data_IF_514800566177
#
_entry.id   IF_514800566177
#
_cell.length_a   1.000
_cell.length_b   1.000
_cell.length_c   1.000
_cell.angle_alpha   90.00
_cell.angle_beta   90.00
_cell.angle_gamma   90.00
#
_symmetry.space_group_name_H-M   'P 1'
#
loop_
_entity.id
_entity.type
_entity.pdbx_description
1 polymer ?
#
# COMPACT_ATOMS: atom_id res chain seq x y z
N UNK A 1 -18.42 18.47 6.64
CA UNK A 1 -17.56 18.60 5.88
C UNK A 1 -16.06 18.21 6.31
N UNK A 2 -15.33 17.64 5.74
CA UNK A 2 -13.83 17.49 6.39
C UNK A 2 -13.36 18.74 6.44
N UNK A 3 -12.25 18.53 7.51
CA UNK A 3 -11.42 19.40 8.30
C UNK A 3 -10.01 19.61 7.81
N UNK A 4 -9.46 20.64 7.01
CA UNK A 4 -8.36 20.72 6.52
C UNK A 4 -7.22 20.61 8.40
N UNK A 5 -7.45 20.86 9.23
CA UNK A 5 -7.01 20.89 10.61
C UNK A 5 -7.58 19.99 11.62
N UNK A 6 -6.99 19.03 12.39
CA UNK A 6 -7.53 18.18 13.31
C UNK A 6 -8.00 19.37 15.06
N UNK A 7 -8.93 19.02 15.02
CA UNK A 7 -9.20 20.17 15.97
C UNK A 7 -8.26 20.07 17.70
N UNK A 8 -8.35 18.69 17.63
CA UNK A 8 -7.59 18.14 18.57
C UNK A 8 -5.83 18.36 18.82
N UNK A 9 -5.28 18.87 17.62
CA UNK A 9 -4.10 19.15 17.48
C UNK A 9 -3.44 20.41 18.05
N UNK A 10 -2.22 20.49 18.83
CA UNK A 10 -1.57 21.36 18.86
C UNK A 10 -1.56 22.13 17.03
N UNK A 11 -0.54 23.16 17.20
CA UNK A 11 -0.78 23.77 16.08
C UNK A 11 0.64 24.18 15.91
N UNK A 12 1.70 24.17 15.07
CA UNK A 12 3.17 24.64 15.21
C UNK A 12 3.44 24.51 13.34
N UNK A 13 2.93 26.07 12.62
CA UNK A 13 2.70 26.36 11.24
C UNK A 13 3.61 26.03 10.70
N UNK A 14 4.11 25.41 9.53
CA UNK A 14 4.93 25.25 8.24
C UNK A 14 4.63 26.63 7.25
N UNK A 15 5.88 27.48 7.06
CA UNK A 15 5.85 28.19 5.99
C UNK A 15 6.05 27.42 4.66
N UNK A 16 6.36 26.20 4.62
CA UNK A 16 6.64 25.80 2.86
C UNK A 16 6.32 24.51 3.35
N UNK A 17 5.59 24.00 2.24
CA UNK A 17 4.67 22.57 1.64
C UNK A 17 5.22 21.57 0.55
N UNK A 18 5.01 20.97 0.11
CA UNK A 18 5.57 19.69 -0.95
C UNK A 18 4.46 20.36 -2.12
N UNK A 19 3.84 21.56 -2.17
CA UNK A 19 2.89 21.91 -3.36
C UNK A 19 1.44 21.39 -3.13
N UNK A 20 0.51 21.67 -4.60
CA UNK A 20 -0.83 21.35 -4.32
C UNK A 20 -0.69 19.96 -4.87
N UNK A 21 -2.11 19.40 -4.24
CA UNK A 21 -2.42 17.76 -4.04
C UNK A 21 -2.43 17.37 -6.01
N UNK A 22 -2.33 16.36 -6.80
CA UNK A 22 -2.27 15.87 -7.83
C UNK A 22 -4.10 15.77 -7.75
N UNK A 23 -4.68 14.68 -6.97
CA UNK A 23 -5.58 14.09 -6.74
C UNK A 23 -5.73 12.84 -6.99
N UNK A 24 -6.63 12.17 -7.43
CA UNK A 24 -6.90 10.40 -7.06
C UNK A 24 -7.15 10.15 -5.71
N UNK A 25 -6.86 8.83 -5.61
CA UNK A 25 -6.78 7.70 -4.24
C UNK A 25 -6.49 8.15 -3.37
N UNK A 26 -7.16 8.70 -1.74
CA UNK A 26 -6.26 9.13 -1.34
C UNK A 26 -5.36 8.26 -0.02
N UNK A 27 -4.66 8.88 0.69
CA UNK A 27 -3.63 7.90 1.74
C UNK A 27 -3.49 8.48 2.82
N UNK A 28 -3.07 8.00 4.07
CA UNK A 28 -1.77 8.42 4.74
C UNK A 28 -0.67 7.28 4.80
N UNK A 29 0.28 8.11 5.07
CA UNK A 29 1.40 7.06 5.28
C UNK A 29 2.17 7.43 6.66
N UNK A 30 2.79 6.44 6.93
CA UNK A 30 3.44 6.27 8.70
C UNK A 30 5.03 6.35 8.42
N UNK A 31 5.41 7.39 9.29
CA UNK A 31 6.91 7.86 8.74
C UNK A 31 6.96 7.60 10.69
N UNK A 32 8.54 7.08 11.03
CA UNK A 32 9.10 7.52 12.25
C UNK A 32 9.79 8.88 12.75
N UNK A 33 9.75 9.36 13.76
CA UNK A 33 11.03 10.04 13.82
C UNK A 33 11.81 9.18 15.31
N UNK A 34 13.26 9.02 15.39
CA UNK A 34 13.58 8.12 16.37
C UNK A 34 14.08 9.16 17.14
N UNK A 35 13.50 8.78 17.93
CA UNK A 35 13.29 9.24 19.98
C UNK A 35 12.43 8.42 20.76
N UNK A 36 13.21 8.96 21.94
CA UNK A 36 12.19 7.99 22.93
C UNK A 36 11.23 9.09 23.05
N UNK A 37 9.61 8.22 23.26
CA UNK A 37 7.98 9.18 22.77
C UNK A 37 8.31 9.37 25.09
N UNK A 38 8.96 9.20 25.71
CA UNK A 38 9.17 9.53 27.12
C UNK A 38 9.32 10.40 27.47
N UNK A 39 10.32 11.16 27.06
CA UNK A 39 11.79 12.20 26.85
C UNK A 39 10.98 12.96 25.60
N UNK A 40 10.60 12.90 24.82
CA UNK A 40 10.34 14.07 24.14
C UNK A 40 9.12 14.18 23.41
N UNK A 41 8.36 15.14 23.02
CA UNK A 41 7.45 16.27 22.78
C UNK A 41 7.07 15.69 21.36
N UNK A 42 6.17 15.42 20.73
CA UNK A 42 5.85 16.12 19.25
C UNK A 42 5.78 17.56 19.19
N UNK A 43 5.06 18.26 19.80
CA UNK A 43 5.87 19.89 19.62
C UNK A 43 7.06 20.16 19.27
N UNK A 44 8.15 19.32 19.82
CA UNK A 44 9.40 20.29 19.70
C UNK A 44 10.04 19.34 18.36
N UNK A 45 9.34 18.23 18.13
CA UNK A 45 9.47 17.22 16.85
C UNK A 45 8.96 18.06 15.45
N UNK A 46 7.41 18.55 15.86
CA UNK A 46 7.28 19.37 15.07
C UNK A 46 7.98 20.84 14.63
N UNK A 47 8.45 21.49 15.54
CA UNK A 47 8.97 22.67 15.61
C UNK A 47 10.28 22.14 14.89
N UNK A 48 11.24 21.44 15.25
CA UNK A 48 12.40 21.00 14.15
C UNK A 48 12.19 20.37 12.74
N UNK A 49 11.05 19.32 12.40
CA UNK A 49 10.68 19.36 11.52
C UNK A 49 10.40 20.92 10.57
N UNK A 50 9.65 22.00 10.87
CA UNK A 50 9.50 23.19 10.31
C UNK A 50 11.19 23.96 9.79
N UNK A 51 11.86 23.58 11.37
CA UNK A 51 13.38 24.30 11.37
C UNK A 51 13.91 23.76 9.88
N UNK A 52 14.02 22.25 9.27
CA UNK A 52 14.80 21.79 8.81
C UNK A 52 14.27 21.42 7.27
N UNK A 53 12.61 22.54 7.21
CA UNK A 53 12.01 22.65 5.67
C UNK A 53 11.79 21.15 5.87
N UNK A 54 11.49 20.09 6.54
CA UNK A 54 10.78 19.14 5.87
C UNK A 54 9.66 18.69 6.87
N UNK A 55 8.30 19.77 6.92
CA UNK A 55 7.51 19.29 7.78
C UNK A 55 6.04 17.87 7.44
N UNK A 56 5.81 17.50 8.16
CA UNK A 56 4.78 16.34 7.84
C UNK A 56 3.87 17.21 8.26
N UNK A 57 2.38 16.59 7.91
CA UNK A 57 1.29 17.08 8.44
C UNK A 57 0.68 17.03 9.87
N UNK A 58 1.20 15.51 9.72
CA UNK A 58 0.74 15.30 11.53
C UNK A 58 2.50 15.08 12.59
N UNK A 59 2.71 15.38 13.57
CA UNK A 59 3.40 14.49 14.36
C UNK A 59 2.79 14.17 15.55
N UNK A 60 2.71 12.86 15.65
CA UNK A 60 2.67 12.22 16.90
C UNK A 60 2.84 11.91 18.32
N UNK A 61 2.72 11.34 19.59
CA UNK A 61 3.85 11.18 20.56
C UNK A 61 2.30 9.99 21.14
N UNK A 62 2.92 8.76 20.65
CA UNK A 62 1.88 7.47 20.90
C UNK A 62 1.62 7.09 22.45
N UNK A 63 2.69 7.51 23.22
CA UNK A 63 2.29 7.14 24.58
C UNK A 63 1.88 8.56 25.73
N UNK A 64 1.94 9.61 25.26
CA UNK A 64 1.01 10.97 25.64
C UNK A 64 0.46 11.27 25.34
N UNK A 65 -0.11 10.78 23.86
CA UNK A 65 -1.54 11.10 23.13
C UNK A 65 -1.12 12.48 22.38
N UNK A 66 -0.02 13.07 22.99
CA UNK A 66 0.24 14.25 22.04
C UNK A 66 0.51 14.47 20.50
N UNK A 67 -0.84 15.02 20.16
CA UNK A 67 -0.64 15.58 18.62
C UNK A 67 -0.49 16.89 17.97
N UNK A 68 0.75 17.38 17.24
CA UNK A 68 0.68 18.33 16.57
C UNK A 68 0.99 18.54 14.87
N UNK A 69 -0.21 19.88 14.62
CA UNK A 69 -0.32 19.41 13.04
C UNK A 69 0.78 20.73 12.81
N UNK A 70 1.37 20.70 11.78
CA UNK A 70 2.21 21.62 10.97
C UNK A 70 1.36 22.06 9.42
N UNK A 71 0.75 21.75 8.69
CA UNK A 71 0.29 21.32 7.30
C UNK A 71 -1.45 20.98 7.09
N UNK A 72 -1.89 21.74 6.13
CA UNK A 72 -3.49 21.09 6.27
C UNK A 72 -3.60 19.99 5.23
N UNK A 73 -4.39 19.25 5.00
CA UNK A 73 -4.56 17.78 4.33
C UNK A 73 -4.51 17.94 3.01
N UNK A 74 -4.73 19.33 2.62
CA UNK A 74 -4.88 19.87 1.08
C UNK A 74 -3.76 20.04 0.54
N UNK A 75 -2.75 20.04 1.29
CA UNK A 75 -1.30 20.38 0.77
C UNK A 75 -0.30 19.35 0.95
N UNK A 76 0.69 19.14 0.35
CA UNK A 76 1.53 18.34 0.51
C UNK A 76 2.64 18.29 1.30
N UNK A 77 3.09 17.57 2.24
CA UNK A 77 4.17 17.62 2.91
C UNK A 77 5.63 17.03 2.65
N UNK A 78 6.32 17.41 3.04
CA UNK A 78 7.96 17.35 2.90
C UNK A 78 8.58 16.11 3.11
N UNK A 79 8.20 15.28 3.38
CA UNK A 79 8.28 13.68 4.29
C UNK A 79 8.70 12.50 3.22
N UNK A 80 8.23 12.56 2.02
CA UNK A 80 8.70 11.97 1.10
C UNK A 80 9.41 12.40 -0.30
N UNK A 81 10.01 11.15 -1.17
CA UNK A 81 11.16 11.80 -2.73
C UNK A 81 10.11 12.56 -3.74
N UNK A 82 10.72 13.11 -4.63
CA UNK A 82 9.75 12.97 -5.92
C UNK A 82 8.64 13.99 -5.61
N UNK A 83 8.04 13.52 -6.37
CA UNK A 83 6.46 14.22 -6.17
C UNK A 83 5.31 13.17 -5.66
N UNK A 84 5.61 11.90 -4.94
CA UNK A 84 4.66 11.21 -4.92
C UNK A 84 4.00 11.68 -3.12
N UNK A 85 4.35 12.92 -2.42
CA UNK A 85 3.76 13.09 -1.61
C UNK A 85 2.79 14.41 -2.40
N UNK A 86 2.41 14.43 -3.37
CA UNK A 86 1.61 14.93 -4.24
C UNK A 86 0.67 13.99 -4.54
N UNK A 87 0.78 12.25 -4.67
CA UNK A 87 -0.31 11.66 -5.01
C UNK A 87 -1.49 11.50 -4.27
N UNK A 88 -2.95 11.55 -4.86
CA UNK A 88 -3.91 11.39 -3.93
C UNK A 88 -4.67 13.05 -4.11
N UNK A 89 -5.62 12.83 -3.68
CA UNK A 89 -6.61 14.41 -3.14
C UNK A 89 -6.22 14.69 -1.49
N UNK A 90 -5.94 13.85 -0.83
CA UNK A 90 -4.73 14.06 0.23
C UNK A 90 -4.03 12.82 0.34
N UNK A 91 -2.70 13.64 0.78
CA UNK A 91 -1.65 12.71 1.37
C UNK A 91 -0.95 12.86 2.55
N UNK A 92 -1.86 12.19 3.27
CA UNK A 92 -1.49 12.72 5.26
C UNK A 92 -0.50 11.67 5.43
N UNK A 93 1.11 12.69 5.69
CA UNK A 93 2.13 11.94 6.69
C UNK A 93 2.02 12.35 8.10
N UNK A 94 1.94 11.17 8.77
CA UNK A 94 1.97 11.10 10.37
C UNK A 94 3.41 10.75 10.43
N UNK A 95 3.78 11.59 11.42
CA UNK A 95 5.20 11.58 11.99
C UNK A 95 5.02 10.61 13.42
N UNK A 96 5.71 9.69 13.68
CA UNK A 96 5.40 9.32 14.91
C UNK A 96 6.37 8.85 15.65
N UNK A 97 6.49 9.39 17.18
CA UNK A 97 7.76 9.33 17.98
C UNK A 97 8.06 7.62 18.64
N UNK A 98 9.43 7.11 18.37
CA UNK A 98 9.64 5.92 18.75
C UNK A 98 10.94 5.12 17.82
N UNK A 99 10.76 3.83 17.38
CA UNK A 99 11.90 3.13 16.87
C UNK A 99 11.75 2.09 15.73
N UNK A 100 12.00 1.73 14.85
CA UNK A 100 12.20 0.61 14.40
C UNK A 100 12.40 -0.61 14.54
N UNK A 101 12.64 -0.71 15.91
CA UNK A 101 12.86 -1.96 16.52
C UNK A 101 11.51 -2.23 17.76
N UNK A 102 10.71 -1.17 18.02
CA UNK A 102 9.99 -1.32 19.18
C UNK A 102 8.93 -0.66 18.23
N UNK A 103 7.57 -1.44 17.22
CA UNK A 103 6.69 -0.88 17.19
C UNK A 103 6.03 0.11 17.64
N UNK A 104 5.31 0.99 17.18
CA UNK A 104 4.41 2.13 18.05
C UNK A 104 3.15 1.51 18.39
N UNK A 105 2.61 0.25 17.49
CA UNK A 105 1.95 -0.07 17.97
C UNK A 105 1.64 -1.72 19.03
N UNK A 106 2.61 -1.35 19.54
CA UNK A 106 2.81 -1.99 21.03
C UNK A 106 3.03 -1.33 22.16
N UNK A 107 2.74 0.17 22.03
CA UNK A 107 2.52 1.19 23.00
C UNK A 107 1.02 1.58 23.45
N UNK A 108 0.84 2.48 24.15
CA UNK A 108 -0.68 2.55 24.36
C UNK A 108 -1.55 2.96 23.41
N UNK A 109 -0.68 3.89 22.56
CA UNK A 109 -1.69 4.24 21.22
C UNK A 109 -2.35 5.45 21.56
N UNK A 110 -2.66 5.99 22.84
CA UNK A 110 -3.38 7.57 23.12
C UNK A 110 -3.32 8.77 22.10
N UNK A 111 -4.50 8.74 21.72
CA UNK A 111 -4.81 9.89 20.52
C UNK A 111 -5.04 9.45 19.07
N UNK A 112 -4.82 7.87 19.12
CA UNK A 112 -5.02 7.37 17.80
C UNK A 112 -6.62 7.60 16.68
N UNK A 113 -7.65 7.40 18.04
CA UNK A 113 -9.03 7.70 17.62
C UNK A 113 -9.33 8.80 16.69
N UNK A 114 -8.64 9.67 16.98
CA UNK A 114 -8.97 11.02 16.97
C UNK A 114 -7.92 11.44 15.59
N UNK A 115 -7.15 11.03 15.47
CA UNK A 115 -6.28 10.64 14.26
C UNK A 115 -7.02 9.95 13.18
N UNK A 116 -7.71 9.18 13.61
CA UNK A 116 -8.33 8.00 12.84
C UNK A 116 -9.71 8.28 12.39
N UNK A 117 -10.41 9.33 13.34
CA UNK A 117 -11.40 9.78 12.96
C UNK A 117 -11.46 10.79 11.98
N UNK A 118 -10.36 11.75 12.07
CA UNK A 118 -9.82 12.86 11.52
C UNK A 118 -9.62 12.39 9.57
N UNK A 119 -8.83 11.34 9.48
CA UNK A 119 -8.96 10.50 7.88
C UNK A 119 -9.81 9.64 7.99
N UNK A 120 -10.53 9.14 8.26
CA UNK A 120 -11.79 8.62 7.61
C UNK A 120 -13.06 10.19 7.25
N UNK A 121 -12.95 11.41 8.00
CA UNK A 121 -13.47 12.30 7.57
C UNK A 121 -12.95 12.66 6.14
N UNK A 122 -11.71 12.42 5.69
CA UNK A 122 -10.98 12.77 4.25
C UNK A 122 -10.98 11.40 3.56
N UNK A 123 -11.94 10.69 4.15
CA UNK A 123 -12.50 8.93 2.96
C UNK A 123 -11.28 8.36 3.08
N UNK A 124 -10.35 8.04 3.76
CA UNK A 124 -8.94 7.26 3.46
C UNK A 124 -9.61 6.07 3.82
N UNK A 125 -9.39 4.77 3.11
CA UNK A 125 -9.73 3.89 3.00
C UNK A 125 -8.61 3.31 4.43
N UNK A 126 -9.73 2.07 5.29
CA UNK A 126 -9.21 1.33 6.37
C UNK A 126 -8.78 0.35 5.93
N UNK A 127 -7.45 0.29 5.28
CA UNK A 127 -6.68 -1.36 4.39
C UNK A 127 -5.81 -0.59 4.16
N UNK A 128 -4.96 -1.96 3.77
CA UNK A 128 -3.21 -1.60 3.94
C UNK A 128 -2.85 -2.26 2.91
N UNK A 129 -2.96 -1.53 1.22
CA UNK A 129 -2.74 -2.51 0.13
C UNK A 129 -1.53 -3.39 -0.06
N UNK A 130 -0.66 -2.67 0.25
CA UNK A 130 1.22 -3.37 0.24
C UNK A 130 0.91 -4.63 1.26
N UNK A 131 0.14 -4.88 1.96
CA UNK A 131 0.17 -5.78 3.62
C UNK A 131 0.63 -5.08 4.30
N UNK A 132 1.29 -5.85 5.68
CA UNK A 132 1.86 -4.82 6.91
C UNK A 132 3.39 -5.04 6.35
N UNK A 133 4.30 -3.73 6.77
CA UNK A 133 5.36 -3.42 6.85
C UNK A 133 6.22 -5.05 7.21
N UNK A 134 7.52 -4.70 6.76
CA UNK A 134 7.85 -6.16 7.58
C UNK A 134 9.19 -5.22 8.53
N UNK A 135 9.72 -6.22 9.61
CA UNK A 135 10.43 -5.95 10.43
C UNK A 135 11.77 -5.35 9.71
N UNK A 136 12.52 -4.24 10.64
CA UNK A 136 13.85 -4.15 10.08
C UNK A 136 14.74 -4.84 10.32
N UNK A 137 16.00 -5.35 9.73
CA UNK A 137 16.28 -4.70 8.45
C UNK A 137 15.52 -5.10 6.93
N UNK A 138 14.54 -6.30 7.15
CA UNK A 138 13.70 -6.46 5.87
C UNK A 138 13.04 -6.00 5.68
N UNK A 139 12.34 -4.68 6.05
CA UNK A 139 11.64 -3.58 5.38
C UNK A 139 12.51 -2.57 4.00
N UNK A 140 13.81 -2.30 4.67
CA UNK A 140 14.60 -1.91 3.79
C UNK A 140 14.87 -2.44 2.11
N UNK A 141 14.77 -4.14 2.27
CA UNK A 141 14.64 -4.42 0.79
C UNK A 141 13.23 -4.71 0.03
N UNK A 142 12.56 -4.32 0.89
CA UNK A 142 10.56 -4.37 0.79
C UNK A 142 10.41 -3.89 -0.68
N UNK A 143 9.61 -5.42 -1.67
CA UNK A 143 9.04 -4.33 -3.05
C UNK A 143 8.28 -3.26 -2.93
N UNK A 144 8.38 -1.91 -3.30
CA UNK A 144 7.73 -0.70 -3.19
C UNK A 144 6.58 -0.33 -4.73
N UNK A 145 4.96 -1.59 -3.81
CA UNK A 145 4.27 -1.27 -5.22
C UNK A 145 3.88 -0.14 -5.68
N UNK A 146 4.53 0.15 -6.71
CA UNK A 146 3.47 1.00 -7.42
C UNK A 146 1.68 1.13 -7.54
N UNK A 147 1.60 -0.20 -8.07
CA UNK A 147 0.39 -0.85 -8.57
C UNK A 147 -0.72 -0.46 -6.87
N UNK A 148 0.05 -1.33 -5.69
CA UNK A 148 -0.32 -1.00 -4.38
C UNK A 148 -0.86 0.79 -4.40
N UNK A 149 0.27 0.97 -4.42
CA UNK A 149 0.15 2.81 -4.40
C UNK A 149 -0.97 3.43 -5.03
N UNK A 150 -0.98 2.98 -5.52
CA UNK A 150 -2.28 3.68 -6.50
C UNK A 150 -3.26 3.87 -5.89
N UNK A 151 -4.23 2.87 -5.20
CA UNK A 151 -4.96 2.42 -4.50
C UNK A 151 -5.14 3.08 -3.43
N UNK A 152 -4.80 3.79 -2.86
CA UNK A 152 -4.74 4.39 -1.67
C UNK A 152 -4.70 3.87 0.27
N UNK A 153 -5.57 4.39 0.58
CA UNK A 153 -5.32 4.05 2.18
C UNK A 153 -4.19 3.75 2.72
N UNK A 154 -3.58 3.19 3.74
CA UNK A 154 -2.16 3.29 4.63
C UNK A 154 -1.69 2.57 3.99
N UNK A 155 0.03 3.07 4.61
CA UNK A 155 1.10 2.39 3.99
C UNK A 155 2.28 3.17 5.20
N UNK A 156 3.36 1.91 5.46
CA UNK A 156 4.72 2.45 5.90
C UNK A 156 5.58 3.39 5.05
N UNK A 157 6.22 3.88 5.32
CA UNK A 157 7.22 4.68 4.28
C UNK A 157 8.06 4.06 3.71
N UNK A 158 8.58 2.16 4.22
CA UNK A 158 9.28 1.49 3.27
C UNK A 158 8.25 0.55 2.29
N UNK A 159 7.17 1.16 1.91
CA UNK A 159 6.07 0.46 1.03
C UNK A 159 5.50 1.72 -0.16
N UNK A 160 6.24 2.90 0.32
CA UNK A 160 6.10 3.87 -0.57
C UNK A 160 7.27 3.95 -2.01
N UNK A 161 6.66 3.97 -2.61
CA UNK A 161 7.75 4.26 -4.32
C UNK A 161 8.79 4.87 -4.22
N UNK A 162 10.06 4.82 -4.55
CA UNK A 162 10.93 5.62 -4.59
C UNK A 162 11.68 6.02 -2.96
N UNK A 163 11.62 5.42 -2.05
CA UNK A 163 12.36 5.04 -1.03
C UNK A 163 13.29 4.57 -0.54
N UNK A 164 14.09 4.21 0.35
CA UNK A 164 14.84 3.22 0.61
C UNK A 164 15.14 2.56 2.21
N UNK A 165 14.05 3.55 2.68
CA UNK A 165 13.98 3.86 4.50
C UNK A 165 13.16 2.38 4.70
N UNK A 166 13.18 2.02 6.24
CA UNK A 166 13.23 0.86 6.83
C UNK A 166 11.64 1.19 7.26
N UNK A 167 11.62 2.25 7.75
CA UNK A 167 10.06 2.77 8.53
C UNK A 167 8.87 2.26 7.91
N UNK A 168 7.77 1.52 8.80
CA UNK A 168 7.92 1.92 10.50
C UNK A 168 8.61 0.90 11.26
N UNK A 169 9.05 -0.09 10.40
CA UNK A 169 9.22 -1.43 11.17
C UNK A 169 7.64 -2.89 11.08
N UNK A 170 8.07 -3.29 11.55
CA UNK A 170 6.43 -4.28 12.03
C UNK A 170 5.54 -4.06 13.00
N UNK A 171 4.93 -2.31 12.27
CA UNK A 171 4.15 -2.18 12.94
C UNK A 171 2.64 -3.31 13.04
N UNK A 172 1.69 -3.58 13.81
CA UNK A 172 0.04 -4.30 13.37
C UNK A 172 -0.53 -3.48 13.11
N UNK A 173 -0.87 -3.80 11.82
CA UNK A 173 -1.97 -3.00 10.89
C UNK A 173 -3.46 -2.67 11.45
N UNK A 174 -3.88 -3.98 11.95
CA UNK A 174 -5.07 -3.88 12.82
C UNK A 174 -5.47 -2.93 13.67
N UNK A 175 -4.69 -3.06 14.08
CA UNK A 175 -4.52 -1.64 15.48
C UNK A 175 -5.11 -0.54 14.99
N UNK A 176 -4.72 -0.47 13.55
CA UNK A 176 -4.55 1.20 12.89
C UNK A 176 -5.85 0.62 11.72
N UNK A 177 -6.22 -0.34 10.98
CA UNK A 177 -7.23 -0.42 10.30
C UNK A 177 -9.01 -0.75 10.95
N UNK A 178 -8.43 -1.77 12.16
CA UNK A 178 -9.73 -2.44 12.47
C UNK A 178 -9.39 -3.75 11.62
N UNK A 179 -10.53 -4.94 12.05
CA UNK A 179 -10.39 -6.11 11.85
C UNK A 179 -10.74 -6.64 10.20
N UNK A 180 -11.73 -5.48 9.53
CA UNK A 180 -11.85 -5.16 8.49
C UNK A 180 -10.95 -5.01 7.05
N UNK A 181 -9.62 -4.99 7.87
CA UNK A 181 -8.51 -4.31 7.16
C UNK A 181 -7.83 -5.35 5.94
N UNK A 182 -8.30 -6.84 6.10
CA UNK A 182 -7.58 -7.81 5.53
C UNK A 182 -8.66 -8.00 4.08
N UNK A 183 -9.64 -7.34 3.93
CA UNK A 183 -10.54 -7.09 2.79
C UNK A 183 -9.86 -7.06 1.51
N UNK A 184 -9.06 -7.85 0.66
CA UNK A 184 -8.82 -8.05 -0.53
C UNK A 184 -10.54 -7.85 -1.35
N UNK A 185 -10.59 -6.37 -1.95
CA UNK A 185 -11.23 -6.29 -3.16
C UNK A 185 -10.97 -7.02 -4.21
N UNK A 186 -11.30 -8.33 -4.33
CA UNK A 186 -11.68 -8.86 -5.45
C UNK A 186 -12.37 -8.22 -6.79
N UNK A 187 -11.63 -8.18 -7.47
CA UNK A 187 -12.52 -7.15 -8.65
C UNK A 187 -13.64 -8.09 -8.97
N UNK A 188 -14.55 -6.83 -9.25
CA UNK A 188 -16.44 -7.80 -9.34
C UNK A 188 -16.27 -8.19 -11.01
N UNK A 189 -16.85 -9.40 -11.47
CA UNK A 189 -16.36 -9.92 -12.57
C UNK A 189 -17.04 -9.05 -13.79
N UNK A 190 -16.41 -8.87 -14.59
CA UNK A 190 -16.69 -7.60 -15.18
C UNK A 190 -18.42 -8.05 -16.56
N UNK A 191 -19.10 -7.85 -15.96
CA UNK A 191 -20.64 -8.37 -16.52
C UNK A 191 -20.68 -8.34 -18.18
N UNK A 192 -20.17 -8.93 -19.05
CA UNK A 192 -20.21 -8.79 -20.55
C UNK A 192 -21.73 -8.46 -20.49
N UNK A 193 -21.34 -7.45 -21.06
CA UNK A 193 -22.87 -6.90 -21.74
C UNK A 193 -22.89 -7.27 -23.50
N UNK A 194 -22.84 -8.61 -23.51
CA UNK A 194 -23.45 -9.52 -24.80
C UNK A 194 -24.66 -9.10 -25.65
N UNK A 195 -23.91 -8.34 -26.58
CA UNK A 195 -24.92 -7.74 -27.31
C UNK A 195 -25.86 -8.53 -28.33
N UNK A 196 -27.11 -8.28 -27.90
CA UNK A 196 -28.37 -8.66 -28.03
C UNK A 196 -28.67 -8.26 -29.75
N UNK A 197 -27.95 -9.21 -30.64
CA UNK A 197 -28.22 -8.84 -32.14
C UNK A 197 -29.20 -9.61 -32.66
N UNK A 198 -30.18 -8.38 -32.40
CA UNK A 198 -31.54 -8.41 -33.35
C UNK A 198 -31.22 -9.32 -34.68
N UNK A 199 -31.45 -10.88 -34.63
CA UNK A 199 -31.99 -12.08 -35.86
C UNK A 199 -33.62 -10.85 -36.57
N UNK A 200 -33.42 -10.91 -37.48
CA UNK A 200 -35.03 -10.27 -38.01
C UNK A 200 -35.20 -11.44 -39.65
N UNK A 201 -36.28 -12.55 -39.28
CA UNK A 201 -35.91 -13.57 -40.28
C UNK A 201 -35.62 -14.50 -39.98
N UNK A 202 -36.19 -15.55 -40.32
CA UNK A 202 -37.34 -15.88 -40.90
C UNK A 202 -37.13 -17.33 -41.71
N UNK A 203 -38.44 -18.24 -41.51
CA UNK A 203 -38.68 -19.63 -42.23
C UNK A 203 -37.65 -20.86 -41.92
N UNK A 204 -38.03 -21.73 -41.29
CA UNK A 204 -37.83 -23.10 -41.13
C UNK A 204 -39.11 -24.17 -42.37
N UNK A 205 -38.55 -24.47 -43.72
CA UNK A 205 -38.47 -25.69 -43.22
C UNK A 205 -37.21 -27.04 -43.92
N UNK A 206 -36.85 -27.99 -43.05
CA UNK A 206 -36.70 -29.40 -43.18
C UNK A 206 -36.23 -29.82 -44.73
N UNK A 207 -35.22 -30.48 -44.53
CA UNK A 207 -35.24 -32.13 -44.61
C UNK A 207 -33.55 -32.55 -44.42
N UNK A 208 -33.97 -34.49 -44.16
CA UNK A 208 -33.34 -35.28 -43.27
C UNK A 208 -31.69 -35.79 -44.10
N UNK A 209 -30.37 -35.56 -43.86
CA UNK A 209 -30.30 -37.23 -43.57
C UNK A 209 -28.68 -37.57 -43.60
N UNK A 210 -28.49 -38.51 -42.92
CA UNK A 210 -27.03 -39.31 -42.99
C UNK A 210 -26.14 -39.05 -42.28
N UNK A 211 -25.11 -39.85 -41.61
CA UNK A 211 -24.26 -40.26 -40.89
C UNK A 211 -23.07 -40.34 -41.45
N UNK A 212 -21.82 -40.43 -41.40
CA UNK A 212 -20.36 -40.21 -41.32
C UNK A 212 -18.95 -40.05 -40.98
N UNK A 213 -18.38 -40.83 -40.90
CA UNK A 213 -17.08 -40.40 -40.51
C UNK A 213 -16.68 -40.37 -38.90
N UNK A 214 -17.21 -41.48 -37.83
CA UNK A 214 -16.91 -41.60 -36.81
C UNK A 214 -15.94 -43.19 -36.67
N UNK A 215 -14.71 -43.23 -37.66
CA UNK A 215 -14.27 -44.72 -38.05
C UNK A 215 -12.88 -44.02 -38.35
N UNK A 216 -11.89 -44.05 -37.60
CA UNK A 216 -10.38 -44.32 -37.92
C UNK A 216 -9.67 -44.74 -37.07
N UNK A 217 -9.57 -45.27 -36.19
CA UNK A 217 -8.48 -45.68 -34.69
C UNK A 217 -7.89 -46.97 -35.37
N UNK A 218 -7.06 -47.18 -36.21
CA UNK A 218 -5.59 -48.21 -35.80
C UNK A 218 -5.13 -48.16 -37.19
N UNK A 219 -3.69 -48.29 -37.17
CA UNK A 219 -2.15 -48.74 -37.69
C UNK A 219 -1.58 -47.16 -38.27
N UNK A 220 -0.02 -46.69 -37.84
CA UNK A 220 0.44 -47.37 -36.96
C UNK A 220 1.46 -47.08 -36.22
N UNK A 221 2.18 -46.90 -35.30
CA UNK A 221 3.01 -48.25 -34.52
C UNK A 221 4.24 -48.59 -35.36
N UNK A 222 5.54 -48.19 -34.49
CA UNK A 222 6.54 -48.69 -34.99
C UNK A 222 7.39 -47.52 -34.41
N UNK A 223 8.32 -48.15 -33.82
CA UNK A 223 9.45 -48.28 -33.39
C UNK A 223 10.86 -48.11 -33.74
N UNK A 224 12.03 -47.69 -33.02
CA UNK A 224 12.45 -48.06 -31.75
C UNK A 224 13.77 -47.42 -31.19
N UNK A 225 14.26 -48.25 -30.33
CA UNK A 225 15.34 -47.53 -29.19
C UNK A 225 16.76 -47.16 -30.38
N UNK A 226 17.88 -46.59 -30.04
CA UNK A 226 17.93 -46.52 -27.82
C UNK A 226 19.52 -47.25 -27.79
N UNK A 227 20.32 -46.91 -26.93
CA UNK A 227 21.09 -47.40 -26.27
C UNK A 227 21.77 -46.79 -24.99
N UNK A 228 22.66 -47.13 -24.22
CA UNK A 228 23.35 -47.09 -23.20
C UNK A 228 24.98 -47.20 -23.46
N UNK A 229 26.01 -47.34 -22.59
CA UNK A 229 26.45 -47.56 -21.52
C UNK A 229 27.42 -47.68 -20.86
N UNK A 230 27.17 -46.19 -19.59
CA UNK A 230 27.96 -46.52 -18.33
C UNK A 230 29.31 -46.13 -18.20
N UNK A 231 30.14 -45.60 -17.36
CA UNK A 231 31.05 -45.81 -16.85
C UNK A 231 32.90 -44.95 -17.30
N UNK A 232 33.09 -43.94 -16.86
CA UNK A 232 34.60 -43.50 -16.93
C UNK A 232 34.97 -42.42 -15.42
N UNK A 233 36.09 -43.01 -14.90
CA UNK A 233 36.37 -42.51 -13.55
C UNK A 233 38.28 -42.29 -13.75
N UNK A 234 38.70 -40.79 -13.69
CA UNK A 234 40.43 -40.40 -13.25
C UNK A 234 40.31 -38.93 -13.68
N UNK A 235 40.47 -38.17 -12.53
CA UNK A 235 41.75 -37.82 -11.51
C UNK A 235 43.05 -36.21 -12.33
N UNK A 236 43.32 -35.53 -11.96
CA UNK A 236 44.71 -34.88 -12.15
C UNK A 236 44.39 -33.80 -12.15
N UNK A 237 44.00 -32.73 -11.78
CA UNK A 237 45.88 -31.36 -11.35
C UNK A 237 45.73 -30.76 -13.00
N UNK A 238 45.54 -29.15 -13.08
CA UNK A 238 46.92 -28.58 -13.19
C UNK A 238 45.72 -27.19 -11.89
#
# INVERSE_FOLDING_TARGET
MAQAWLHSAGVVPASVDGGSMNGGAPRAVWLLWPADPHGISAKSVAQRLVQIGRPSHLVWNPVTGEIVQSLPATRAACGLPGDVNRHGRVCVQIRVLGSVHEPFTDSKMDGLNEILAWLDSWKIPRSWPAGPPLPYPHSVAAPRSGRAWATGGHFGLSQVPGTTEGDPGAIDITRITGDDGSSVRVPLPRVALNGARRVRGGQDPATLADDAANQAIQSGLGHLAGHEVSLGSRLSSE
#
